data_IF_712947352600
#
_entry.id   IF_712947352600
#
_cell.length_a   1.000
_cell.length_b   1.000
_cell.length_c   1.000
_cell.angle_alpha   90.00
_cell.angle_beta   90.00
_cell.angle_gamma   90.00
#
_symmetry.space_group_name_H-M   'P 1'
#
loop_
_entity.id
_entity.type
_entity.pdbx_description
1 polymer ?
#
# COMPACT_ATOMS: atom_id res chain seq x y z
N UNK A 1 -83.38 103.95 17.45
CA UNK A 1 -84.53 103.13 18.43
C UNK A 1 -83.73 101.83 18.63
N UNK A 2 -83.32 101.34 20.15
CA UNK A 2 -83.51 99.75 20.53
C UNK A 2 -82.20 99.18 19.62
N UNK A 3 -81.21 98.31 20.34
CA UNK A 3 -81.54 97.99 21.71
C UNK A 3 -80.62 97.44 22.33
N UNK A 4 -79.93 97.15 23.85
CA UNK A 4 -79.09 96.40 24.16
C UNK A 4 -79.05 95.23 24.43
N UNK A 5 -78.56 94.31 24.35
CA UNK A 5 -78.36 93.45 25.44
C UNK A 5 -76.74 92.12 25.30
N UNK A 6 -76.07 92.43 26.75
CA UNK A 6 -74.88 91.97 26.97
C UNK A 6 -75.48 90.42 27.62
N UNK A 7 -74.66 89.59 28.40
CA UNK A 7 -73.48 88.74 27.85
C UNK A 7 -73.36 87.05 28.09
N UNK A 8 -72.16 86.89 27.94
CA UNK A 8 -71.65 85.15 28.12
C UNK A 8 -70.32 84.95 27.94
N UNK A 9 -69.40 84.96 28.72
CA UNK A 9 -68.65 84.03 29.85
C UNK A 9 -67.72 82.98 29.19
N UNK A 10 -66.46 83.03 29.40
CA UNK A 10 -65.71 82.08 29.71
C UNK A 10 -65.38 80.90 28.54
N UNK A 11 -64.15 80.93 27.80
CA UNK A 11 -63.46 79.91 27.98
C UNK A 11 -62.19 80.11 27.65
N UNK A 12 -61.36 80.51 28.83
CA UNK A 12 -59.51 80.52 28.95
C UNK A 12 -59.70 78.88 29.05
N UNK A 13 -59.41 78.11 28.08
CA UNK A 13 -58.71 76.74 28.25
C UNK A 13 -58.34 76.57 26.68
N UNK A 14 -57.34 77.30 26.18
CA UNK A 14 -56.88 76.65 24.92
C UNK A 14 -55.49 77.36 24.15
N UNK A 15 -54.59 76.51 24.28
CA UNK A 15 -53.49 77.44 23.46
C UNK A 15 -52.56 77.34 24.31
N UNK A 16 -51.97 76.03 25.27
CA UNK A 16 -50.84 75.86 26.02
C UNK A 16 -50.23 74.66 25.61
N UNK A 17 -50.88 73.62 24.82
CA UNK A 17 -50.45 72.06 24.42
C UNK A 17 -49.83 71.59 23.49
N UNK A 18 -50.50 72.85 22.31
CA UNK A 18 -49.88 73.16 21.01
C UNK A 18 -48.28 72.47 20.72
N UNK A 19 -47.30 73.64 21.48
CA UNK A 19 -45.65 73.36 21.17
C UNK A 19 -45.23 72.13 21.87
N UNK A 20 -45.54 71.65 22.93
CA UNK A 20 -44.87 70.71 23.13
C UNK A 20 -45.30 69.10 22.50
N UNK A 21 -46.43 68.82 22.51
CA UNK A 21 -46.92 68.24 21.14
C UNK A 21 -46.37 68.48 19.75
N UNK A 22 -45.99 69.33 19.49
CA UNK A 22 -45.26 69.33 18.18
C UNK A 22 -43.65 69.20 18.03
N UNK A 23 -42.86 69.55 19.63
CA UNK A 23 -41.92 68.88 20.05
C UNK A 23 -41.44 67.80 20.54
N UNK A 24 -42.45 67.03 20.85
CA UNK A 24 -42.93 65.42 20.83
C UNK A 24 -42.79 65.13 19.43
N UNK A 25 -43.54 65.12 18.54
CA UNK A 25 -43.67 65.16 17.20
C UNK A 25 -41.77 65.11 16.36
N UNK A 26 -41.87 65.96 16.72
CA UNK A 26 -40.50 66.43 16.10
C UNK A 26 -38.89 65.54 16.75
N UNK A 27 -39.25 65.23 17.57
CA UNK A 27 -38.15 64.57 18.82
C UNK A 27 -38.53 63.60 18.23
N UNK A 28 -39.61 62.51 18.26
CA UNK A 28 -39.97 61.47 17.89
C UNK A 28 -39.74 60.96 16.22
N UNK A 29 -39.97 61.90 15.13
CA UNK A 29 -39.62 62.27 14.07
C UNK A 29 -38.18 61.73 13.82
N UNK A 30 -37.22 62.56 14.73
CA UNK A 30 -35.52 62.88 14.64
C UNK A 30 -35.21 61.40 14.73
N UNK A 31 -35.68 60.95 16.50
CA UNK A 31 -35.17 59.65 16.87
C UNK A 31 -35.40 58.05 15.99
N UNK A 32 -36.47 58.61 15.10
CA UNK A 32 -36.86 58.04 13.91
C UNK A 32 -35.91 57.40 12.86
N UNK A 33 -35.73 58.70 12.53
CA UNK A 33 -34.48 58.91 11.12
C UNK A 33 -33.20 58.68 11.91
N UNK A 34 -32.49 59.13 12.76
CA UNK A 34 -31.60 58.72 13.87
C UNK A 34 -31.40 56.59 13.80
N UNK A 35 -32.34 56.33 14.01
CA UNK A 35 -32.37 54.87 14.34
C UNK A 35 -32.20 53.98 12.91
N UNK A 36 -32.83 54.65 11.63
CA UNK A 36 -33.17 54.63 10.65
C UNK A 36 -31.57 54.41 9.70
N UNK A 37 -30.81 55.70 9.93
CA UNK A 37 -29.70 55.76 9.44
C UNK A 37 -28.54 54.94 10.25
N UNK A 38 -28.60 54.46 11.39
CA UNK A 38 -27.95 53.71 12.40
C UNK A 38 -28.06 52.31 12.00
N UNK A 39 -29.26 51.99 11.67
CA UNK A 39 -29.76 50.50 11.10
C UNK A 39 -29.32 50.31 9.54
N UNK A 40 -28.94 51.16 8.76
CA UNK A 40 -28.57 51.15 7.44
C UNK A 40 -27.12 51.08 7.67
N UNK A 41 -26.08 52.10 8.33
CA UNK A 41 -24.84 51.68 9.23
C UNK A 41 -24.74 50.34 9.15
N UNK A 42 -25.36 49.63 10.39
CA UNK A 42 -24.94 48.17 10.38
C UNK A 42 -25.01 47.50 10.39
N UNK A 43 -26.28 47.35 8.93
CA UNK A 43 -26.19 46.54 8.43
C UNK A 43 -24.87 46.29 6.81
N UNK A 44 -24.65 47.52 6.90
CA UNK A 44 -23.45 47.81 5.79
C UNK A 44 -22.71 47.58 6.16
N UNK A 45 -21.89 47.72 7.44
CA UNK A 45 -20.78 47.18 8.66
C UNK A 45 -21.05 45.60 8.27
N UNK A 46 -22.08 45.34 8.57
CA UNK A 46 -22.26 43.54 8.21
C UNK A 46 -22.20 42.87 7.09
N UNK A 47 -22.63 43.46 5.74
CA UNK A 47 -22.37 43.12 4.92
C UNK A 47 -20.59 43.09 4.52
N UNK A 48 -20.17 44.33 5.40
CA UNK A 48 -18.44 44.42 4.45
C UNK A 48 -18.18 43.42 5.17
N UNK A 49 -18.25 42.80 6.71
CA UNK A 49 -17.53 41.89 7.40
C UNK A 49 -17.60 40.24 6.84
N UNK A 50 -19.63 40.36 6.48
CA UNK A 50 -19.53 39.20 5.56
C UNK A 50 -18.71 38.99 4.14
N UNK A 51 -18.18 39.62 3.76
CA UNK A 51 -17.47 39.85 2.88
C UNK A 51 -16.25 39.61 2.94
N UNK A 52 -15.45 40.42 3.84
CA UNK A 52 -13.68 40.15 4.25
C UNK A 52 -14.04 38.75 4.99
N UNK A 53 -14.99 38.42 5.92
CA UNK A 53 -15.32 36.68 5.90
C UNK A 53 -15.05 35.91 4.87
N UNK A 54 -15.53 35.58 3.80
CA UNK A 54 -16.03 35.21 3.03
C UNK A 54 -14.42 35.29 1.82
N UNK A 55 -13.60 36.47 1.89
CA UNK A 55 -12.68 36.51 1.31
C UNK A 55 -11.29 36.06 2.14
N UNK A 56 -11.54 35.99 3.29
CA UNK A 56 -10.53 35.26 4.22
C UNK A 56 -10.57 33.85 4.31
N UNK A 57 -12.01 33.26 4.37
CA UNK A 57 -12.02 31.80 4.16
C UNK A 57 -11.90 31.29 2.83
N UNK A 58 -11.92 32.13 1.32
CA UNK A 58 -11.44 31.43 0.23
C UNK A 58 -9.63 31.51 0.29
N UNK A 59 -8.96 32.57 0.87
CA UNK A 59 -7.74 32.81 1.06
C UNK A 59 -7.42 31.56 1.76
N UNK A 60 -7.55 31.12 2.94
CA UNK A 60 -7.11 29.68 4.35
C UNK A 60 -7.24 28.59 2.56
N UNK A 61 -8.51 28.67 2.19
CA UNK A 61 -8.74 27.34 1.92
C UNK A 61 -7.89 27.01 0.59
N UNK A 62 -7.46 28.33 -0.30
CA UNK A 62 -6.14 28.23 -1.17
C UNK A 62 -5.31 27.92 -0.24
N UNK A 63 -4.66 28.91 0.83
CA UNK A 63 -3.88 28.42 1.40
C UNK A 63 -3.00 26.65 1.97
N UNK A 64 -4.30 26.35 2.11
CA UNK A 64 -4.47 24.89 2.53
C UNK A 64 -4.01 24.93 1.26
N UNK A 65 -5.00 24.28 0.28
CA UNK A 65 -4.81 23.54 -0.91
C UNK A 65 -3.07 23.91 -1.56
N UNK A 66 -2.37 24.63 -1.54
CA UNK A 66 -1.33 25.12 -2.06
C UNK A 66 0.01 24.52 -1.34
N UNK A 67 -0.05 24.52 0.14
CA UNK A 67 0.40 23.75 1.71
C UNK A 67 0.23 22.54 1.00
N UNK A 68 -0.84 21.60 0.71
CA UNK A 68 -1.17 20.46 0.45
C UNK A 68 -0.08 20.26 -0.98
N UNK A 69 -0.12 20.75 -1.57
CA UNK A 69 0.23 20.83 -3.25
C UNK A 69 2.27 20.46 -2.74
N UNK A 70 1.96 21.65 -2.45
CA UNK A 70 3.68 21.83 -1.81
C UNK A 70 4.05 20.49 -0.65
N UNK A 71 3.60 19.89 -0.31
CA UNK A 71 3.78 18.76 0.64
C UNK A 71 3.75 17.41 0.00
N UNK A 72 2.90 17.29 -1.24
CA UNK A 72 3.05 16.20 -1.82
C UNK A 72 4.02 16.49 -2.76
N UNK A 73 4.44 17.59 -3.34
CA UNK A 73 5.55 17.93 -4.42
C UNK A 73 6.89 17.51 -3.60
N UNK A 74 7.13 17.80 -2.47
CA UNK A 74 8.42 17.37 -1.69
C UNK A 74 8.74 16.31 -1.58
N UNK A 75 6.89 15.20 -1.16
CA UNK A 75 7.10 13.82 -0.81
C UNK A 75 7.82 13.30 -2.49
N UNK A 76 7.25 13.84 -3.99
CA UNK A 76 7.65 13.21 -4.73
C UNK A 76 9.03 13.45 -4.86
N UNK A 77 9.56 14.73 -4.74
CA UNK A 77 10.91 14.70 -5.19
C UNK A 77 11.82 14.45 -4.47
N UNK A 78 11.21 13.75 -3.34
CA UNK A 78 12.32 13.47 -2.18
C UNK A 78 12.10 11.46 -2.55
N UNK A 79 11.03 11.03 -3.21
CA UNK A 79 10.80 9.61 -3.68
C UNK A 79 12.04 9.53 -5.03
N UNK A 80 11.81 10.28 -5.48
CA UNK A 80 12.54 10.78 -7.34
C UNK A 80 14.21 10.06 -6.90
N UNK A 81 14.62 11.30 -5.68
CA UNK A 81 15.82 11.06 -5.15
C UNK A 81 16.09 9.81 -5.10
N UNK A 82 15.36 9.41 -4.36
CA UNK A 82 15.36 8.14 -3.40
C UNK A 82 15.61 7.41 -4.95
N UNK A 83 15.03 6.94 -5.57
CA UNK A 83 14.73 6.24 -6.75
C UNK A 83 16.40 6.38 -7.59
N UNK A 84 16.64 7.86 -7.80
CA UNK A 84 17.72 7.82 -8.52
C UNK A 84 18.80 7.25 -7.99
N UNK A 85 19.10 6.68 -6.87
CA UNK A 85 20.19 6.65 -6.16
C UNK A 85 19.98 5.13 -5.34
N UNK A 86 18.78 4.42 -6.08
CA UNK A 86 18.69 2.74 -5.46
C UNK A 86 19.41 2.04 -6.87
N UNK A 87 19.98 1.03 -6.08
CA UNK A 87 20.22 0.20 -7.36
C UNK A 87 19.37 -0.75 -7.86
N UNK A 88 19.28 -0.91 -9.13
CA UNK A 88 17.89 -1.17 -10.07
C UNK A 88 18.46 -3.01 -9.91
N UNK A 89 17.71 -3.27 -9.24
CA UNK A 89 17.61 -5.27 -9.17
C UNK A 89 16.73 -5.74 -9.87
N UNK A 90 17.14 -6.97 -10.90
CA UNK A 90 16.40 -7.51 -11.77
C UNK A 90 16.68 -8.97 -11.24
N UNK A 91 15.45 -10.01 -11.15
CA UNK A 91 15.30 -11.04 -10.39
C UNK A 91 14.87 -11.97 -11.45
N UNK A 92 15.73 -12.96 -11.86
CA UNK A 92 15.16 -13.78 -13.58
C UNK A 92 15.15 -15.51 -12.55
N UNK A 93 14.23 -15.97 -12.61
CA UNK A 93 14.42 -17.73 -12.66
C UNK A 93 14.98 -17.97 -13.74
N UNK A 94 16.09 -18.94 -14.03
CA UNK A 94 17.09 -19.06 -14.98
C UNK A 94 16.60 -20.53 -15.15
N UNK A 95 16.46 -21.62 -13.62
CA UNK A 95 16.09 -23.03 -14.05
C UNK A 95 15.28 -23.77 -12.95
N UNK A 96 14.17 -24.45 -13.56
CA UNK A 96 13.46 -25.31 -11.94
C UNK A 96 14.04 -26.75 -12.69
N UNK A 97 14.76 -27.34 -11.14
CA UNK A 97 15.38 -28.74 -12.00
C UNK A 97 14.48 -29.87 -10.43
N UNK A 98 13.93 -30.59 -10.67
CA UNK A 98 13.26 -31.67 -10.08
C UNK A 98 14.22 -32.60 -9.32
N UNK A 99 14.73 -32.58 -8.39
CA UNK A 99 15.75 -32.98 -7.76
C UNK A 99 15.61 -33.89 -6.18
N UNK A 100 15.40 -35.23 -6.51
CA UNK A 100 14.89 -35.94 -5.06
C UNK A 100 16.62 -35.80 -4.21
N UNK A 101 16.17 -35.63 -3.00
CA UNK A 101 16.94 -35.31 -2.04
C UNK A 101 16.27 -36.99 -1.70
N UNK A 102 17.64 -37.83 -1.45
CA UNK A 102 17.36 -38.55 -0.73
C UNK A 102 17.79 -38.08 0.64
N UNK A 103 16.88 -38.71 1.66
CA UNK A 103 17.27 -37.78 2.75
C UNK A 103 18.32 -38.13 3.87
N UNK A 104 18.48 -39.85 3.35
CA UNK A 104 19.99 -40.58 3.68
C UNK A 104 21.50 -39.20 3.41
N UNK A 105 21.00 -39.10 2.62
CA UNK A 105 22.75 -38.26 1.88
C UNK A 105 22.69 -36.62 2.65
N UNK A 106 21.85 -36.64 3.51
CA UNK A 106 21.77 -35.11 4.00
C UNK A 106 23.03 -34.59 4.78
N UNK A 107 23.48 -35.96 5.40
CA UNK A 107 24.66 -35.64 6.38
C UNK A 107 25.98 -35.17 5.95
N UNK A 108 26.32 -35.49 4.68
CA UNK A 108 27.79 -35.38 4.00
C UNK A 108 27.75 -34.33 2.95
N UNK A 109 27.08 -33.26 3.64
CA UNK A 109 27.07 -32.20 2.29
C UNK A 109 28.13 -31.01 2.37
N UNK A 110 29.37 -30.78 1.72
CA UNK A 110 29.62 -29.22 1.69
C UNK A 110 28.59 -29.33 1.13
N UNK A 111 28.92 -27.32 1.46
CA UNK A 111 27.96 -26.68 0.62
C UNK A 111 28.18 -26.15 -1.31
N UNK A 112 29.29 -26.87 -1.31
CA UNK A 112 30.05 -26.24 -2.94
C UNK A 112 29.77 -27.70 -3.84
N UNK A 113 29.31 -29.10 -2.99
CA UNK A 113 29.32 -29.85 -3.94
C UNK A 113 27.54 -30.69 -4.39
N UNK A 114 27.61 -29.72 -5.17
CA UNK A 114 25.82 -29.52 -5.95
C UNK A 114 25.25 -31.06 -7.02
N UNK A 115 26.83 -31.76 -6.83
CA UNK A 115 26.76 -33.28 -8.17
C UNK A 115 26.07 -34.21 -7.27
N UNK A 116 25.52 -34.71 -6.46
CA UNK A 116 25.47 -35.68 -6.01
C UNK A 116 23.89 -36.04 -5.80
N UNK A 117 23.11 -35.20 -6.07
CA UNK A 117 21.65 -35.44 -6.07
C UNK A 117 20.74 -36.30 -7.77
N UNK A 118 20.58 -37.38 -7.30
CA UNK A 118 19.59 -38.45 -8.04
C UNK A 118 18.23 -37.36 -8.71
N UNK A 119 18.23 -37.41 -9.70
CA UNK A 119 17.25 -36.55 -10.39
C UNK A 119 16.13 -37.25 -10.44
N UNK A 120 15.09 -37.21 -9.93
CA UNK A 120 13.44 -37.74 -10.20
C UNK A 120 13.11 -37.77 -11.10
N UNK A 121 13.22 -38.69 -11.75
CA UNK A 121 12.79 -38.74 -13.46
C UNK A 121 11.14 -38.76 -13.29
N UNK A 122 10.10 -37.68 -14.13
CA UNK A 122 9.10 -37.73 -14.60
C UNK A 122 8.22 -39.00 -14.56
N UNK A 123 7.29 -38.91 -14.02
CA UNK A 123 6.49 -40.56 -13.94
C UNK A 123 7.43 -41.25 -13.32
N UNK A 124 7.92 -41.13 -12.23
CA UNK A 124 8.23 -41.96 -10.55
C UNK A 124 6.62 -41.92 -10.17
N UNK A 125 6.31 -42.59 -9.33
CA UNK A 125 5.64 -43.35 -8.62
C UNK A 125 5.55 -43.43 -7.43
N UNK A 126 4.55 -43.03 -6.10
CA UNK A 126 4.60 -43.08 -4.71
C UNK A 126 3.39 -44.07 -4.81
N UNK A 127 3.49 -44.93 -3.40
CA UNK A 127 2.51 -45.21 -2.99
C UNK A 127 1.91 -44.68 -1.26
N UNK A 128 1.10 -44.47 -1.24
CA UNK A 128 0.59 -44.23 0.49
C UNK A 128 0.14 -45.43 1.11
N UNK A 129 -0.05 -45.57 2.53
CA UNK A 129 1.28 -44.66 3.07
C UNK A 129 2.51 -44.77 2.99
N UNK A 130 3.15 -45.67 2.95
CA UNK A 130 4.63 -46.08 2.83
C UNK A 130 5.21 -45.17 2.20
N UNK A 131 5.36 -44.31 1.35
CA UNK A 131 6.14 -43.36 0.78
C UNK A 131 5.88 -41.93 1.65
N UNK A 132 4.76 -42.09 2.33
CA UNK A 132 4.48 -40.34 3.20
C UNK A 132 5.57 -39.58 3.67
N UNK A 133 6.27 -40.22 4.06
CA UNK A 133 7.76 -39.40 4.90
C UNK A 133 9.05 -39.24 4.09
N UNK A 134 8.85 -40.11 2.70
CA UNK A 134 10.17 -39.05 1.96
C UNK A 134 10.40 -37.90 2.04
N UNK A 135 11.33 -37.53 2.00
CA UNK A 135 11.35 -35.92 1.29
C UNK A 135 11.85 -36.14 0.04
N UNK A 136 11.38 -34.96 -0.60
CA UNK A 136 11.54 -34.28 -2.67
C UNK A 136 11.64 -33.14 -2.04
N UNK A 137 12.70 -32.91 -2.84
CA UNK A 137 13.51 -31.58 -2.94
C UNK A 137 13.48 -31.09 -4.31
N UNK A 138 12.63 -29.50 -4.37
CA UNK A 138 12.53 -29.05 -5.63
C UNK A 138 13.76 -27.93 -5.75
N UNK A 139 14.81 -27.58 -6.61
CA UNK A 139 15.79 -26.88 -6.69
C UNK A 139 15.23 -25.45 -8.38
N UNK A 140 15.56 -24.53 -7.54
CA UNK A 140 15.40 -23.19 -8.53
C UNK A 140 16.33 -22.67 -8.11
N UNK A 141 17.05 -21.96 -9.75
CA UNK A 141 17.97 -21.47 -10.12
C UNK A 141 17.59 -19.87 -10.21
N UNK A 142 17.83 -18.81 -9.28
CA UNK A 142 17.73 -17.69 -10.42
C UNK A 142 18.61 -16.78 -9.92
N UNK A 143 18.91 -15.93 -11.15
CA UNK A 143 20.23 -14.81 -11.20
C UNK A 143 19.19 -13.35 -10.87
N UNK A 144 20.13 -12.93 -9.61
CA UNK A 144 19.93 -11.67 -9.35
C UNK A 144 20.97 -11.01 -9.91
N UNK A 145 20.44 -9.45 -11.18
CA UNK A 145 21.29 -8.66 -11.76
C UNK A 145 21.27 -7.29 -10.78
N UNK A 146 22.36 -6.58 -10.87
CA UNK A 146 22.45 -5.01 -10.88
C UNK A 146 22.80 -3.85 -11.71
N UNK A 147 21.82 -3.70 -12.42
CA UNK A 147 22.44 -2.49 -13.46
C UNK A 147 21.98 -1.11 -13.23
N UNK A 148 21.86 -0.71 -11.60
CA UNK A 148 21.48 0.52 -10.83
C UNK A 148 23.20 1.24 -10.70
N UNK A 149 22.69 2.54 -10.23
CA UNK A 149 24.55 3.60 -10.02
C UNK A 149 24.88 2.53 -8.79
N UNK A 150 24.39 2.08 -8.41
CA UNK A 150 24.91 1.63 -6.48
C UNK A 150 25.43 0.38 -6.36
N UNK A 151 25.82 0.10 -5.50
CA UNK A 151 25.89 -1.45 -4.94
C UNK A 151 25.16 -1.63 -4.21
N UNK A 152 24.48 -3.71 -4.38
CA UNK A 152 23.78 -3.47 -3.15
C UNK A 152 23.60 -4.85 -2.80
N UNK A 153 23.71 -4.29 -1.10
CA UNK A 153 23.87 -5.50 -0.11
C UNK A 153 22.15 -6.39 0.06
N UNK A 154 21.77 -7.23 -0.98
CA UNK A 154 21.09 -8.31 -0.87
C UNK A 154 20.80 -9.08 0.40
N UNK A 155 20.13 -9.32 0.61
CA UNK A 155 19.65 -10.41 1.92
C UNK A 155 18.69 -11.48 1.12
N UNK A 156 18.80 -12.83 1.28
CA UNK A 156 17.90 -13.60 0.94
C UNK A 156 17.32 -14.33 2.03
N UNK A 157 16.41 -13.95 2.52
CA UNK A 157 15.25 -14.70 3.51
C UNK A 157 14.78 -15.74 2.75
N UNK A 158 14.34 -17.18 3.64
CA UNK A 158 13.31 -18.16 3.48
C UNK A 158 12.26 -17.84 4.22
N UNK A 159 11.30 -18.59 3.96
CA UNK A 159 9.97 -18.00 4.85
C UNK A 159 9.64 -19.24 5.69
N UNK A 160 10.80 -20.95 5.21
CA UNK A 160 10.90 -21.43 5.65
C UNK A 160 12.17 -21.87 7.02
N UNK A 161 11.60 -21.24 8.48
CA UNK A 161 11.75 -21.73 9.47
C UNK A 161 13.41 -21.24 9.93
N UNK A 162 14.28 -21.59 9.07
CA UNK A 162 15.72 -21.79 9.88
C UNK A 162 17.05 -21.35 9.17
N UNK A 163 16.71 -21.22 8.03
CA UNK A 163 17.92 -20.36 7.12
C UNK A 163 18.73 -19.12 7.36
N UNK A 164 19.81 -18.87 7.71
CA UNK A 164 20.48 -17.99 8.22
C UNK A 164 20.58 -16.90 6.53
N UNK A 165 19.95 -15.33 7.17
CA UNK A 165 19.86 -14.93 6.31
C UNK A 165 21.40 -14.85 5.61
N UNK A 166 21.27 -14.89 4.14
CA UNK A 166 22.15 -14.84 3.64
C UNK A 166 22.67 -13.30 2.64
N UNK A 167 23.68 -12.55 3.58
CA UNK A 167 23.77 -11.57 2.87
C UNK A 167 25.22 -11.23 1.54
N UNK A 168 24.69 -10.61 0.46
CA UNK A 168 25.40 -10.69 -0.65
C UNK A 168 25.67 -9.16 -1.21
N UNK A 169 27.26 -9.04 -1.58
CA UNK A 169 27.30 -7.89 -2.00
C UNK A 169 27.41 -7.91 -3.54
N UNK A 170 26.20 -7.08 -3.94
CA UNK A 170 26.11 -7.01 -5.70
C UNK A 170 26.54 -5.32 -6.21
N UNK A 171 27.92 -5.80 -6.80
CA UNK A 171 28.25 -4.69 -7.60
C UNK A 171 27.40 -4.28 -9.18
N UNK A 172 27.73 -3.13 -9.26
CA UNK A 172 27.08 -2.47 -10.65
C UNK A 172 27.31 -3.73 -11.46
N UNK A 173 26.54 -3.60 -12.59
CA UNK A 173 26.60 -4.39 -14.20
C UNK A 173 27.46 -5.75 -13.80
N UNK A 174 27.23 -6.24 -12.69
CA UNK A 174 27.16 -7.89 -12.15
C UNK A 174 26.04 -8.72 -11.76
N UNK A 175 26.04 -9.43 -12.18
CA UNK A 175 25.23 -10.80 -11.88
C UNK A 175 25.72 -12.01 -11.04
N UNK A 176 24.50 -12.38 -9.97
CA UNK A 176 25.14 -13.72 -8.75
C UNK A 176 23.80 -14.38 -9.56
N UNK A 177 24.43 -16.33 -9.16
CA UNK A 177 23.45 -17.08 -9.92
C UNK A 177 23.39 -17.28 -8.01
N UNK A 178 21.86 -17.69 -7.62
CA UNK A 178 21.69 -18.55 -6.75
C UNK A 178 20.78 -19.75 -6.81
N UNK A 179 20.92 -20.86 -5.95
CA UNK A 179 20.33 -21.90 -5.95
C UNK A 179 19.45 -22.19 -4.80
N UNK A 180 17.82 -22.07 -4.52
CA UNK A 180 16.97 -21.73 -3.74
C UNK A 180 16.77 -23.67 -3.27
N UNK A 181 16.20 -24.02 -2.48
CA UNK A 181 16.08 -25.41 -2.25
C UNK A 181 14.96 -25.15 -1.60
N UNK A 182 13.76 -26.47 -2.12
CA UNK A 182 12.36 -26.19 -1.18
C UNK A 182 12.39 -27.54 -0.64
N UNK A 183 12.36 -27.77 0.38
CA UNK A 183 12.41 -29.35 0.97
C UNK A 183 11.15 -29.95 1.54
N UNK A 184 10.12 -30.75 1.35
CA UNK A 184 9.09 -31.59 1.81
C UNK A 184 9.15 -32.46 2.28
N UNK A 185 8.00 -33.14 2.81
CA UNK A 185 7.89 -34.66 2.59
C UNK A 185 6.72 -34.93 1.90
N UNK A 186 6.66 -36.15 1.03
CA UNK A 186 5.44 -36.38 0.24
C UNK A 186 4.03 -36.15 0.55
N UNK A 187 3.86 -36.35 1.56
CA UNK A 187 2.59 -36.39 2.37
C UNK A 187 2.49 -34.53 2.45
N UNK A 188 3.46 -33.80 2.81
CA UNK A 188 3.30 -32.05 2.70
C UNK A 188 2.75 -31.84 1.26
N UNK A 189 4.04 -32.59 0.19
CA UNK A 189 3.60 -31.91 -1.66
C UNK A 189 2.44 -32.25 -2.09
N UNK A 190 1.37 -33.60 -1.86
CA UNK A 190 0.41 -34.11 -1.62
C UNK A 190 -0.66 -33.29 -1.32
N UNK A 191 -0.48 -32.36 -0.25
CA UNK A 191 -1.27 -31.68 0.23
C UNK A 191 -1.51 -30.06 -0.25
N UNK A 192 0.11 -29.93 -0.61
CA UNK A 192 0.20 -28.55 -1.64
C UNK A 192 -0.83 -29.17 -3.13
N UNK A 193 -0.25 -30.42 -3.78
CA UNK A 193 -0.92 -30.48 -4.88
C UNK A 193 -2.46 -30.34 -4.93
N UNK A 194 -3.15 -31.11 -3.52
CA UNK A 194 -4.71 -30.90 -3.26
C UNK A 194 -4.89 -29.60 -3.67
N UNK A 195 -4.30 -28.85 -3.02
CA UNK A 195 -5.05 -27.15 -2.36
C UNK A 195 -4.90 -26.89 -4.09
N UNK A 196 -3.63 -27.06 -4.83
CA UNK A 196 -3.59 -26.39 -6.14
C UNK A 196 -4.47 -27.18 -7.39
N UNK A 197 -5.42 -28.25 -6.52
CA UNK A 197 -6.07 -28.84 -7.84
C UNK A 197 -7.20 -29.05 -7.37
N UNK A 198 -7.75 -28.15 -6.49
CA UNK A 198 -9.17 -27.92 -5.55
C UNK A 198 -9.52 -26.26 -6.31
N UNK A 199 -10.67 -25.97 -6.07
CA UNK A 199 -11.80 -24.36 -6.13
C UNK A 199 -10.61 -23.42 -6.16
N UNK A 200 -10.15 -22.12 -6.97
CA UNK A 200 -9.15 -21.63 -6.65
C UNK A 200 -9.46 -20.45 -5.81
N UNK A 201 -10.76 -20.41 -5.89
CA UNK A 201 -11.86 -19.24 -5.23
C UNK A 201 -11.33 -19.64 -3.55
N UNK A 202 -11.20 -20.84 -3.02
CA UNK A 202 -11.25 -20.79 -1.43
C UNK A 202 -9.54 -20.13 -1.07
N UNK A 203 -8.75 -19.96 -1.77
CA UNK A 203 -7.22 -20.14 -1.66
C UNK A 203 -6.52 -18.65 -1.58
N UNK A 204 -6.98 -17.46 -0.46
CA UNK A 204 -6.29 -16.74 -0.06
C UNK A 204 -4.97 -17.45 0.55
N UNK A 205 -4.03 -16.92 0.08
CA UNK A 205 -2.49 -17.14 0.78
C UNK A 205 -2.08 -18.18 0.93
N UNK A 206 -2.43 -19.40 0.65
CA UNK A 206 -0.85 -20.68 0.80
C UNK A 206 -0.04 -20.02 0.35
N UNK A 207 1.49 -19.06 1.35
CA UNK A 207 2.35 -18.96 0.46
C UNK A 207 3.59 -19.15 -0.43
N UNK A 208 3.60 -19.03 -1.13
CA UNK A 208 3.65 -19.82 -2.53
C UNK A 208 5.24 -19.26 -2.48
N UNK A 209 5.59 -18.20 -1.57
CA UNK A 209 7.18 -17.22 -1.66
C UNK A 209 8.22 -18.66 -1.52
N UNK A 210 8.68 -19.00 -2.24
CA UNK A 210 10.23 -19.55 -1.69
C UNK A 210 11.18 -18.64 -0.98
N UNK A 211 10.87 -17.59 -1.67
CA UNK A 211 12.37 -16.52 -0.89
C UNK A 211 11.94 -15.55 -1.53
N UNK A 212 12.33 -14.15 -0.54
CA UNK A 212 12.44 -12.79 -0.75
C UNK A 212 13.34 -12.24 -0.23
N UNK A 213 13.96 -11.89 -1.66
CA UNK A 213 15.09 -11.04 -1.77
C UNK A 213 15.33 -9.52 -1.36
N UNK A 214 15.24 -8.88 -0.39
CA UNK A 214 15.22 -7.75 0.53
C UNK A 214 16.69 -6.89 -0.05
N UNK A 215 16.82 -5.62 -0.40
CA UNK A 215 17.47 -4.61 -0.55
C UNK A 215 17.04 -3.26 0.46
N UNK A 216 17.52 -3.25 1.48
CA UNK A 216 17.61 -2.17 2.52
C UNK A 216 18.44 -0.76 2.13
N UNK A 217 17.85 0.58 1.88
CA UNK A 217 19.04 1.59 1.49
C UNK A 217 19.54 2.05 2.47
N UNK A 218 20.50 2.01 2.78
CA UNK A 218 21.66 2.42 4.03
C UNK A 218 21.72 3.85 4.71
N UNK A 219 20.64 4.50 4.38
CA UNK A 219 20.32 6.22 4.89
C UNK A 219 19.03 6.04 5.50
N UNK A 220 18.95 6.96 6.67
CA UNK A 220 18.35 7.09 7.48
C UNK A 220 16.63 7.41 6.97
N UNK A 221 16.54 8.13 5.32
CA UNK A 221 15.78 8.52 4.77
C UNK A 221 15.79 7.42 3.94
N UNK A 222 15.19 6.32 2.99
CA UNK A 222 15.25 5.74 1.69
C UNK A 222 14.22 4.60 1.35
N UNK A 223 14.59 3.70 0.71
CA UNK A 223 13.28 2.59 0.91
C UNK A 223 14.31 0.80 0.88
N UNK A 224 12.66 0.36 1.27
CA UNK A 224 13.36 -0.92 0.96
C UNK A 224 12.67 -1.91 -0.40
N UNK A 225 13.26 -2.33 -1.00
CA UNK A 225 13.07 -3.20 -1.88
C UNK A 225 13.07 -4.66 -1.85
N UNK A 226 11.60 -5.12 -1.90
CA UNK A 226 11.87 -6.36 -2.12
C UNK A 226 11.53 -7.09 -3.33
N UNK A 227 12.38 -8.28 -3.92
CA UNK A 227 11.95 -8.98 -4.86
C UNK A 227 11.46 -10.86 -4.18
N UNK A 228 10.37 -10.84 -4.96
CA UNK A 228 9.42 -12.71 -4.03
C UNK A 228 9.54 -13.19 -5.34
N UNK A 229 10.19 -14.30 -4.99
CA UNK A 229 9.84 -15.51 -6.07
C UNK A 229 9.12 -16.54 -5.34
N UNK A 230 7.94 -16.31 -6.26
CA UNK A 230 7.21 -17.42 -6.15
C UNK A 230 6.61 -18.61 -6.69
N UNK A 231 6.50 -19.86 -6.38
CA UNK A 231 6.13 -21.22 -7.06
C UNK A 231 4.69 -21.73 -7.28
N UNK A 232 3.94 -21.71 -8.03
CA UNK A 232 2.81 -22.54 -8.54
C UNK A 232 2.49 -23.87 -8.59
N UNK A 233 1.48 -24.28 -8.88
CA UNK A 233 1.41 -25.68 -9.42
C UNK A 233 1.52 -26.29 -8.71
N UNK A 234 1.54 -28.06 -9.41
CA UNK A 234 1.51 -28.75 -8.35
C UNK A 234 3.06 -29.80 -8.86
N UNK A 235 3.63 -30.52 -8.39
CA UNK A 235 4.75 -31.62 -8.63
C UNK A 235 4.14 -33.05 -8.92
N UNK A 236 3.06 -33.25 -7.96
CA UNK A 236 2.38 -34.48 -8.11
C UNK A 236 0.97 -34.15 -8.63
N UNK A 237 0.84 -35.55 -9.23
CA UNK A 237 -0.89 -35.60 -10.06
C UNK A 237 -0.72 -37.18 -9.03
N UNK A 238 -2.33 -37.63 -9.28
CA UNK A 238 -2.63 -38.66 -9.21
C UNK A 238 -3.18 -39.42 -9.97
N UNK A 239 -2.05 -40.96 -9.69
CA UNK A 239 -2.29 -42.22 -10.53
C UNK A 239 -3.92 -42.27 -11.10
N UNK A 240 -3.77 -42.44 -12.91
CA UNK A 240 -5.18 -42.43 -12.84
C UNK A 240 -5.31 -43.93 -12.44
N UNK A 241 -6.60 -44.69 -11.70
CA UNK A 241 -6.94 -45.81 -11.28
C UNK A 241 -6.04 -46.53 -10.27
N UNK A 242 -5.72 -45.74 -9.46
CA UNK A 242 -5.14 -46.20 -7.89
C UNK A 242 -5.24 -44.91 -7.09
N UNK A 243 -6.04 -44.64 -6.02
CA UNK A 243 -6.27 -43.87 -5.21
C UNK A 243 -5.39 -43.66 -4.58
N UNK A 244 -4.32 -44.44 -3.90
CA UNK A 244 -3.41 -44.41 -3.36
C UNK A 244 -1.85 -43.61 -4.42
N UNK A 245 -2.07 -43.77 -5.46
CA UNK A 245 -0.87 -43.52 -6.03
C UNK A 245 -0.60 -42.30 -6.50
N UNK A 246 0.15 -41.71 -6.64
CA UNK A 246 0.96 -40.45 -6.81
C UNK A 246 2.31 -40.59 -7.72
N UNK A 247 2.13 -39.73 -9.00
CA UNK A 247 3.24 -39.46 -9.69
C UNK A 247 3.86 -37.97 -10.05
N UNK A 248 5.30 -38.45 -10.35
CA UNK A 248 5.64 -36.81 -10.66
C UNK A 248 5.52 -36.14 -11.81
N UNK A 249 4.72 -35.33 -11.93
CA UNK A 249 4.13 -34.99 -13.23
C UNK A 249 5.22 -34.53 -13.65
N UNK A 250 4.83 -34.45 -15.77
CA UNK A 250 6.14 -33.96 -16.64
C UNK A 250 6.34 -32.36 -16.38
N UNK A 251 6.87 -31.85 -16.56
CA UNK A 251 7.07 -30.68 -16.91
C UNK A 251 6.87 -30.31 -18.12
N UNK A 252 5.39 -30.43 -18.29
CA UNK A 252 4.82 -29.90 -19.69
C UNK A 252 4.96 -28.57 -19.95
N UNK A 253 5.84 -27.32 -21.01
CA UNK A 253 5.85 -26.06 -21.06
C UNK A 253 5.17 -25.97 -22.50
N UNK A 254 3.57 -26.71 -22.31
CA UNK A 254 2.76 -26.40 -23.70
C UNK A 254 1.18 -25.82 -23.22
N UNK A 255 0.82 -25.12 -23.89
CA UNK A 255 -0.27 -24.07 -23.51
C UNK A 255 -1.84 -25.12 -22.81
N UNK A 256 -1.84 -26.07 -22.90
CA UNK A 256 -3.23 -27.02 -22.25
C UNK A 256 -2.83 -27.97 -21.34
N UNK A 257 -1.76 -28.27 -20.55
CA UNK A 257 -2.07 -29.19 -19.89
C UNK A 257 -1.09 -29.54 -18.41
N UNK A 258 -2.03 -29.84 -17.48
CA UNK A 258 -1.73 -30.01 -15.93
C UNK A 258 -0.90 -28.62 -15.94
N UNK A 259 -1.36 -28.34 -14.44
CA UNK A 259 -0.50 -27.26 -13.75
C UNK A 259 1.40 -28.03 -13.34
N UNK A 260 1.84 -27.76 -13.93
CA UNK A 260 3.33 -28.08 -13.96
C UNK A 260 3.95 -26.98 -12.86
N UNK A 261 4.64 -27.16 -12.16
CA UNK A 261 4.88 -26.47 -10.75
C UNK A 261 5.63 -26.06 -12.01
N UNK A 262 5.38 -24.35 -11.36
CA UNK A 262 6.58 -23.07 -12.18
C UNK A 262 7.05 -22.04 -11.18
N UNK A 263 7.83 -21.59 -11.27
CA UNK A 263 8.39 -20.51 -9.69
C UNK A 263 8.92 -19.56 -11.14
N UNK A 264 7.79 -18.28 -10.45
CA UNK A 264 8.21 -16.52 -10.99
C UNK A 264 8.72 -15.68 -10.28
N UNK A 265 9.88 -15.23 -10.59
CA UNK A 265 9.99 -13.87 -9.76
C UNK A 265 8.93 -12.84 -9.90
N UNK A 266 8.30 -12.20 -9.31
CA UNK A 266 7.57 -10.98 -8.66
C UNK A 266 8.13 -9.88 -9.03
N UNK A 267 7.50 -8.94 -10.13
CA UNK A 267 7.64 -7.28 -9.95
C UNK A 267 8.14 -7.10 -8.50
N UNK A 268 8.93 -6.28 -8.41
CA UNK A 268 9.69 -6.11 -7.05
C UNK A 268 8.53 -5.07 -6.65
N UNK A 269 8.50 -4.92 -4.78
CA UNK A 269 7.79 -3.95 -4.18
C UNK A 269 8.45 -3.12 -3.41
N UNK A 270 8.36 -1.68 -3.15
CA UNK A 270 9.00 -0.83 -2.72
C UNK A 270 8.69 0.13 -1.78
N UNK A 271 8.60 0.36 -0.41
CA UNK A 271 8.32 0.91 0.84
C UNK A 271 9.24 2.07 1.02
N UNK A 272 8.97 3.34 0.89
CA UNK A 272 9.59 4.30 1.22
C UNK A 272 9.44 4.99 2.92
N UNK A 273 10.10 5.30 3.71
CA UNK A 273 10.45 5.73 4.55
C UNK A 273 11.29 6.76 5.25
N UNK A 274 10.49 8.01 5.50
CA UNK A 274 11.58 8.98 6.01
C UNK A 274 12.54 8.95 7.36
N UNK A 275 12.65 7.89 7.77
CA UNK A 275 13.33 7.77 9.10
C UNK A 275 13.10 5.97 9.41
N UNK A 276 14.34 5.49 9.67
CA UNK A 276 14.23 3.93 9.87
C UNK A 276 14.06 3.62 11.13
N UNK A 277 14.22 4.63 12.18
CA UNK A 277 14.22 4.50 13.85
C UNK A 277 12.57 4.67 14.32
N UNK A 278 11.95 5.53 13.37
CA UNK A 278 10.30 5.74 13.14
C UNK A 278 9.83 5.04 12.17
N UNK A 279 9.09 3.64 12.07
CA UNK A 279 8.81 3.15 11.10
C UNK A 279 7.14 3.81 10.34
N UNK A 280 6.75 5.50 9.77
CA UNK A 280 6.19 5.89 9.20
C UNK A 280 6.70 6.10 7.87
N UNK A 281 5.36 5.49 7.71
CA UNK A 281 5.52 5.45 6.10
C UNK A 281 5.19 6.58 5.07
N UNK A 282 5.92 6.96 4.01
CA UNK A 282 5.97 7.93 3.56
C UNK A 282 4.55 8.27 2.70
#
# INVERSE_FOLDING_TARGET
MMSVPTPAATSAASESITWVAQLEAWATLGAAVVTAVTGILIYLQIRQTQRSVKATELTLDLARSEQEVTRNTLVDNAKARIDAEMPRLTVEVTHQAKDSLDPLLRGQRDEDTLADLSVIQPGTKFILPQDAAREIGVRIGIVVSNDGPRRALIKLGSDHGDRKLHEHMLDVGKSKHFYLERIHTLAAWIEYAKLHLGDPSEHETSSCVITTITYVFPGDTGAIERHEVIQGGAMLVKTPGNDAGWEIAEFTSGPWGYPSMNAVAMPFTRDYYASFIDERRL
#
